data_IF_677310877393
#
_entry.id   IF_677310877393
#
_cell.length_a   1.000
_cell.length_b   1.000
_cell.length_c   1.000
_cell.angle_alpha   90.00
_cell.angle_beta   90.00
_cell.angle_gamma   90.00
#
_symmetry.space_group_name_H-M   'P 1'
#
loop_
_entity.id
_entity.type
_entity.pdbx_description
1 polymer ?
#
# COMPACT_ATOMS: atom_id res chain seq x y z
N UNK A 1 -6.84 6.96 -45.78
CA UNK A 1 -5.29 6.58 -44.90
C UNK A 1 -4.79 7.98 -45.24
N UNK A 2 -5.12 9.29 -45.34
CA UNK A 2 -4.08 10.37 -45.31
C UNK A 2 -4.25 11.06 -43.86
N UNK A 3 -4.56 10.20 -42.32
CA UNK A 3 -4.46 10.81 -41.17
C UNK A 3 -3.06 10.38 -40.54
N UNK A 4 -2.65 9.20 -41.00
CA UNK A 4 -1.12 9.03 -40.42
C UNK A 4 -0.23 9.19 -40.99
N UNK A 5 0.35 9.68 -41.46
CA UNK A 5 1.02 10.39 -42.67
C UNK A 5 1.99 11.62 -42.10
N UNK A 6 1.38 12.27 -41.34
CA UNK A 6 1.32 13.32 -40.30
C UNK A 6 2.23 13.00 -39.27
N UNK A 7 3.14 13.88 -38.62
CA UNK A 7 4.44 13.31 -37.25
C UNK A 7 3.67 13.90 -36.34
N UNK A 8 2.59 14.81 -36.17
CA UNK A 8 1.74 15.25 -35.72
C UNK A 8 0.95 14.51 -34.66
N UNK A 9 0.05 13.63 -35.93
CA UNK A 9 -0.79 12.53 -35.71
C UNK A 9 -0.29 10.88 -34.84
N UNK A 10 1.07 10.79 -35.45
CA UNK A 10 1.35 9.81 -35.18
C UNK A 10 1.89 9.92 -33.43
N UNK A 11 2.60 11.37 -33.33
CA UNK A 11 2.77 11.55 -31.62
C UNK A 11 1.96 10.97 -31.17
N UNK A 12 0.87 11.27 -31.43
CA UNK A 12 -0.46 11.75 -30.13
C UNK A 12 -1.29 10.19 -30.36
N UNK A 13 -1.06 9.52 -31.71
CA UNK A 13 -1.45 7.72 -31.39
C UNK A 13 -0.47 7.22 -30.60
N UNK A 14 0.64 7.32 -30.51
CA UNK A 14 1.53 6.82 -29.45
C UNK A 14 1.19 7.04 -27.92
N UNK A 15 0.89 8.31 -27.95
CA UNK A 15 0.42 9.18 -26.70
C UNK A 15 -1.19 8.40 -26.25
N UNK A 16 -2.19 8.75 -26.58
CA UNK A 16 -2.94 7.80 -27.15
C UNK A 16 -3.12 6.41 -26.18
N UNK A 17 -2.20 5.62 -27.06
CA UNK A 17 -2.32 4.33 -27.11
C UNK A 17 -1.39 3.99 -25.44
N UNK A 18 -0.66 4.66 -24.83
CA UNK A 18 0.20 4.61 -23.41
C UNK A 18 -0.93 5.21 -22.55
N UNK A 19 -1.70 6.19 -23.08
CA UNK A 19 -2.45 6.12 -22.10
C UNK A 19 -3.85 4.89 -21.47
N UNK A 20 -4.12 4.49 -22.74
CA UNK A 20 -5.10 2.96 -22.65
C UNK A 20 -4.42 2.05 -21.84
N UNK A 21 -3.37 2.01 -21.89
CA UNK A 21 -2.63 0.56 -21.71
C UNK A 21 -2.42 0.95 -19.95
N UNK A 22 -2.00 2.29 -19.35
CA UNK A 22 -2.04 2.62 -18.08
C UNK A 22 -3.59 2.65 -17.57
N UNK A 23 -4.64 2.76 -18.48
CA UNK A 23 -6.35 2.62 -17.99
C UNK A 23 -5.79 1.42 -17.41
N UNK A 24 -5.65 0.72 -18.63
CA UNK A 24 -6.03 -0.97 -18.60
C UNK A 24 -4.98 -1.32 -16.99
N UNK A 25 -3.85 -0.86 -16.87
CA UNK A 25 -3.45 -1.85 -15.55
C UNK A 25 -4.09 -0.73 -14.33
N UNK A 26 -5.24 -0.52 -14.30
CA UNK A 26 -6.02 -0.08 -13.21
C UNK A 26 -5.81 0.94 -12.40
N UNK A 27 -4.26 2.05 -13.19
CA UNK A 27 -3.81 3.57 -12.23
C UNK A 27 -5.07 4.57 -12.77
N UNK A 28 -5.04 5.03 -11.82
CA UNK A 28 -5.79 6.14 -11.60
C UNK A 28 -4.92 7.51 -11.91
N UNK A 29 -5.55 8.47 -12.96
CA UNK A 29 -5.01 9.94 -13.44
C UNK A 29 -4.61 10.62 -11.82
N UNK A 30 -3.28 11.25 -11.98
CA UNK A 30 -3.09 12.35 -10.98
C UNK A 30 -3.16 11.90 -9.71
N UNK A 31 -3.23 10.64 -9.43
CA UNK A 31 -3.35 9.23 -8.17
C UNK A 31 -1.83 8.72 -8.24
N UNK A 32 -1.77 7.96 -9.47
CA UNK A 32 -1.15 6.69 -10.04
C UNK A 32 -0.02 7.27 -10.62
N UNK A 33 -0.16 7.87 -11.37
CA UNK A 33 0.37 8.83 -12.81
C UNK A 33 0.18 10.18 -13.31
N UNK A 34 1.15 10.98 -13.56
CA UNK A 34 0.73 11.99 -14.24
C UNK A 34 1.37 12.21 -16.01
N UNK A 35 0.79 12.62 -16.58
CA UNK A 35 1.05 12.94 -18.78
C UNK A 35 2.17 14.16 -18.21
N UNK A 36 3.08 14.24 -18.62
CA UNK A 36 3.19 14.97 -19.95
C UNK A 36 3.50 16.28 -18.62
N UNK A 37 3.99 16.22 -17.76
CA UNK A 37 4.97 16.91 -16.59
C UNK A 37 6.10 17.19 -17.28
N UNK A 38 6.22 18.93 -16.89
CA UNK A 38 7.94 19.74 -17.31
C UNK A 38 8.41 19.06 -16.25
N UNK A 39 9.52 18.82 -16.06
CA UNK A 39 10.56 18.65 -15.04
C UNK A 39 11.86 19.90 -15.37
N UNK A 40 12.22 20.52 -14.44
CA UNK A 40 13.34 21.37 -14.85
C UNK A 40 14.26 20.49 -14.14
N UNK A 41 15.59 20.45 -15.55
CA UNK A 41 17.07 20.30 -14.63
C UNK A 41 17.24 20.76 -13.70
N UNK A 42 18.67 20.04 -13.24
CA UNK A 42 19.63 20.65 -12.47
C UNK A 42 20.41 22.09 -13.42
N UNK A 43 20.55 21.93 -15.38
CA UNK A 43 21.15 22.65 -15.60
C UNK A 43 19.93 23.81 -15.99
N UNK A 44 18.97 23.61 -16.07
CA UNK A 44 17.89 24.98 -16.70
C UNK A 44 17.26 24.57 -17.76
N UNK A 45 17.13 23.39 -18.27
CA UNK A 45 16.84 23.08 -19.43
C UNK A 45 15.58 21.88 -19.25
N UNK A 46 14.51 21.71 -20.24
CA UNK A 46 13.02 21.74 -19.57
C UNK A 46 13.20 20.44 -20.03
N UNK A 47 12.55 18.77 -19.22
CA UNK A 47 12.46 18.26 -20.42
C UNK A 47 10.97 17.11 -19.79
N UNK A 48 10.30 16.82 -20.93
CA UNK A 48 8.62 16.32 -20.85
C UNK A 48 8.99 14.65 -21.06
N UNK A 49 9.06 14.13 -20.50
CA UNK A 49 8.40 12.40 -20.53
C UNK A 49 6.67 12.65 -20.80
N UNK A 50 6.61 11.51 -21.56
CA UNK A 50 5.12 11.53 -21.81
C UNK A 50 4.12 10.97 -20.61
N UNK A 51 4.61 9.88 -19.77
CA UNK A 51 4.00 10.02 -18.48
C UNK A 51 5.30 9.33 -17.42
N UNK A 52 5.02 10.05 -16.13
CA UNK A 52 5.56 9.30 -15.08
C UNK A 52 4.52 8.81 -13.91
N UNK A 53 4.59 7.78 -13.74
CA UNK A 53 4.10 6.83 -12.70
C UNK A 53 4.91 6.69 -11.58
N UNK A 54 3.59 6.86 -10.56
CA UNK A 54 4.00 6.62 -9.22
C UNK A 54 4.28 4.94 -8.66
N UNK A 55 5.33 4.98 -7.85
CA UNK A 55 5.54 3.09 -7.72
C UNK A 55 5.92 3.13 -5.80
N UNK A 56 5.63 2.06 -5.52
CA UNK A 56 5.81 1.13 -4.16
C UNK A 56 7.42 2.18 -3.92
N UNK A 57 7.48 2.81 -2.67
CA UNK A 57 8.31 3.45 -1.70
C UNK A 57 8.53 4.47 -2.27
N UNK A 58 7.52 5.55 -2.50
CA UNK A 58 7.33 6.59 -3.25
C UNK A 58 8.35 7.10 -4.44
N UNK A 59 8.48 5.59 -5.49
CA UNK A 59 9.23 5.64 -6.24
C UNK A 59 8.44 6.48 -7.46
N UNK A 60 9.71 6.76 -8.91
CA UNK A 60 8.69 7.25 -9.77
C UNK A 60 9.16 6.73 -11.31
N UNK A 61 8.86 6.33 -11.90
CA UNK A 61 9.08 5.51 -13.22
C UNK A 61 8.94 6.47 -14.41
N UNK A 62 9.88 6.62 -15.28
CA UNK A 62 9.33 7.29 -16.44
C UNK A 62 9.31 6.63 -17.87
N UNK A 63 8.02 7.32 -18.45
CA UNK A 63 7.67 6.51 -19.92
C UNK A 63 7.63 7.62 -20.83
N UNK A 64 8.41 7.23 -22.01
CA UNK A 64 8.54 8.12 -23.32
C UNK A 64 7.92 7.18 -24.97
N UNK A 65 6.72 7.59 -25.41
CA UNK A 65 6.47 7.19 -26.32
C UNK A 65 6.75 7.62 -27.78
N UNK A 66 7.33 6.66 -28.53
CA UNK A 66 7.74 6.60 -29.79
C UNK A 66 7.07 5.96 -30.48
N UNK A 67 6.62 6.61 -31.76
CA UNK A 67 6.06 6.12 -32.94
C UNK A 67 6.86 6.15 -34.41
N UNK A 68 8.14 5.52 -34.49
CA UNK A 68 8.72 6.16 -35.53
C UNK A 68 8.01 5.87 -36.78
N UNK A 69 8.20 6.87 -37.84
CA UNK A 69 7.16 6.87 -38.79
C UNK A 69 7.84 5.99 -40.26
N UNK A 70 8.77 5.40 -40.08
CA UNK A 70 9.46 5.17 -41.24
C UNK A 70 8.73 3.72 -41.77
N UNK A 71 8.34 2.49 -40.44
CA UNK A 71 7.67 1.40 -40.52
C UNK A 71 6.17 1.05 -41.09
N UNK A 72 5.31 2.62 -41.41
CA UNK A 72 4.50 3.13 -42.18
C UNK A 72 4.70 2.59 -43.24
N UNK A 73 5.70 3.98 -43.67
CA UNK A 73 6.53 3.71 -45.02
C UNK A 73 6.92 2.48 -45.75
N UNK A 74 7.44 1.42 -44.86
CA UNK A 74 7.59 0.22 -45.32
C UNK A 74 6.37 -0.40 -45.57
N UNK A 75 5.60 -0.80 -45.11
CA UNK A 75 4.17 -1.38 -45.06
C UNK A 75 3.48 -0.93 -46.60
N UNK A 76 3.30 0.76 -46.92
CA UNK A 76 2.95 1.08 -48.09
C UNK A 76 3.74 0.70 -49.16
N UNK A 77 4.76 0.22 -48.71
CA UNK A 77 5.91 0.51 -50.24
C UNK A 77 5.46 -1.45 -50.75
N UNK A 78 5.43 -1.46 -52.46
CA UNK A 78 4.81 -2.45 -53.33
C UNK A 78 6.49 -3.04 -53.09
N UNK A 79 7.35 -3.01 -53.47
CA UNK A 79 8.97 -3.39 -53.90
C UNK A 79 9.72 -3.92 -52.21
N UNK A 80 9.94 -4.95 -52.41
CA UNK A 80 10.28 -5.87 -51.16
C UNK A 80 11.46 -5.42 -50.96
N UNK A 81 12.72 -4.92 -51.81
CA UNK A 81 13.61 -4.69 -51.35
C UNK A 81 13.62 -3.33 -50.56
N UNK A 82 13.02 -2.47 -51.17
CA UNK A 82 13.14 -0.78 -50.52
C UNK A 82 11.85 -1.17 -49.03
N UNK A 83 11.00 -2.04 -49.13
CA UNK A 83 10.73 -2.19 -48.15
C UNK A 83 11.31 -3.00 -47.01
N UNK A 84 12.74 -3.93 -47.05
CA UNK A 84 13.50 -4.33 -46.42
C UNK A 84 14.77 -3.50 -45.61
N UNK A 85 14.30 -2.74 -46.48
CA UNK A 85 15.44 -1.38 -46.22
C UNK A 85 15.09 -0.33 -45.33
N UNK A 86 13.52 -0.10 -45.39
CA UNK A 86 12.83 1.23 -44.57
C UNK A 86 12.62 0.36 -42.78
N UNK A 87 12.56 -0.76 -43.18
CA UNK A 87 12.45 -1.34 -41.20
C UNK A 87 14.02 -1.78 -41.52
N UNK A 88 15.00 -1.86 -41.50
CA UNK A 88 16.02 -1.90 -41.19
C UNK A 88 16.81 -0.41 -40.69
N UNK A 89 16.19 0.56 -41.63
CA UNK A 89 16.39 2.43 -41.01
C UNK A 89 15.23 2.10 -39.34
N UNK A 90 14.27 1.94 -40.07
CA UNK A 90 13.45 1.89 -38.91
C UNK A 90 14.17 1.40 -37.32
N UNK A 91 14.58 0.40 -37.52
CA UNK A 91 15.91 -0.49 -36.46
C UNK A 91 16.30 0.56 -35.70
N UNK A 92 17.25 1.08 -36.55
CA UNK A 92 18.20 2.25 -36.68
C UNK A 92 17.25 3.39 -35.73
N UNK A 93 16.54 4.12 -36.35
CA UNK A 93 15.60 5.19 -35.78
C UNK A 93 15.15 4.73 -34.23
N UNK A 94 14.89 3.50 -33.86
CA UNK A 94 14.73 3.24 -32.50
C UNK A 94 16.03 3.09 -31.63
N UNK A 95 17.25 2.70 -32.03
CA UNK A 95 18.34 2.80 -31.42
C UNK A 95 18.68 4.06 -31.44
N UNK A 96 18.67 5.13 -32.20
CA UNK A 96 19.25 6.69 -32.03
C UNK A 96 18.40 6.88 -30.77
N UNK A 97 17.13 6.69 -30.64
CA UNK A 97 15.92 7.10 -29.89
C UNK A 97 16.24 6.36 -28.50
N UNK A 98 16.86 5.22 -28.52
CA UNK A 98 17.60 4.36 -26.86
C UNK A 98 18.89 5.67 -26.79
N UNK A 99 19.34 5.72 -27.62
CA UNK A 99 20.49 6.30 -27.13
C UNK A 99 20.35 7.91 -26.41
N UNK A 100 19.55 8.66 -27.25
CA UNK A 100 18.96 9.42 -26.87
C UNK A 100 18.12 9.85 -25.48
N UNK A 101 17.45 8.66 -25.50
CA UNK A 101 16.67 8.42 -23.73
C UNK A 101 17.79 8.28 -22.98
N UNK A 102 18.56 7.48 -23.17
CA UNK A 102 19.43 6.55 -21.96
C UNK A 102 21.01 8.27 -21.65
N UNK A 103 20.85 8.96 -22.51
CA UNK A 103 21.87 10.82 -22.40
C UNK A 103 20.77 11.28 -20.86
N UNK A 104 19.36 11.52 -21.86
CA UNK A 104 18.75 12.30 -20.77
C UNK A 104 18.38 12.40 -19.64
N UNK A 105 18.77 11.39 -19.01
CA UNK A 105 18.65 11.33 -17.36
C UNK A 105 17.56 11.32 -16.23
N UNK A 106 16.32 11.67 -16.94
CA UNK A 106 15.35 12.04 -16.59
C UNK A 106 15.59 11.58 -14.71
N UNK A 107 15.68 10.20 -14.45
CA UNK A 107 16.05 9.46 -13.40
C UNK A 107 16.38 10.59 -12.18
N UNK A 108 17.92 11.23 -12.89
CA UNK A 108 18.13 12.37 -11.61
C UNK A 108 17.89 13.49 -11.75
N UNK A 109 16.75 13.91 -12.26
CA UNK A 109 15.99 15.13 -11.86
C UNK A 109 15.36 14.66 -11.40
N UNK A 110 14.23 13.56 -11.23
CA UNK A 110 13.27 13.54 -9.93
C UNK A 110 13.88 12.91 -8.76
N UNK A 111 13.61 13.91 -8.00
CA UNK A 111 13.99 13.90 -6.47
C UNK A 111 12.71 14.04 -5.32
N UNK A 112 12.33 13.55 -4.28
CA UNK A 112 11.73 13.94 -3.35
C UNK A 112 11.60 15.05 -2.26
N UNK A 113 10.81 15.44 -1.54
CA UNK A 113 10.50 16.52 -1.11
C UNK A 113 12.03 17.05 0.06
N UNK A 114 12.74 15.76 -0.03
CA UNK A 114 13.87 15.35 1.26
C UNK A 114 15.27 15.48 0.08
N UNK A 115 15.47 15.60 -1.31
CA UNK A 115 16.17 15.92 -2.07
C UNK A 115 16.97 14.26 -2.23
N UNK A 116 16.35 13.26 -2.20
CA UNK A 116 16.78 11.79 -2.47
C UNK A 116 16.22 11.62 -4.17
N UNK A 117 16.53 10.48 -4.76
CA UNK A 117 16.51 10.47 -5.70
C UNK A 117 15.55 8.79 -5.61
N UNK A 118 14.41 9.10 -6.24
CA UNK A 118 13.29 8.05 -6.34
C UNK A 118 13.05 7.36 -7.68
N UNK A 119 13.39 7.84 -8.71
CA UNK A 119 13.48 7.23 -9.81
C UNK A 119 13.95 6.00 -9.96
N UNK A 120 13.60 4.74 -10.68
CA UNK A 120 14.40 3.88 -10.61
C UNK A 120 15.40 4.20 -11.81
N UNK A 121 16.77 3.62 -11.78
CA UNK A 121 17.75 3.99 -12.65
C UNK A 121 17.35 3.84 -13.90
N UNK A 122 16.14 3.63 -14.33
CA UNK A 122 15.93 3.56 -16.31
C UNK A 122 14.66 4.39 -16.35
N UNK A 123 14.23 4.38 -17.93
CA UNK A 123 13.47 5.06 -18.66
C UNK A 123 12.56 3.55 -19.37
N UNK A 124 10.95 3.98 -19.43
CA UNK A 124 10.49 2.75 -20.48
C UNK A 124 10.43 3.59 -21.63
N UNK A 125 11.17 3.42 -22.87
CA UNK A 125 10.74 3.64 -24.40
C UNK A 125 9.58 3.02 -24.77
N UNK A 126 8.16 3.23 -24.72
CA UNK A 126 7.15 2.43 -25.40
C UNK A 126 7.04 3.11 -26.75
N UNK A 127 6.63 1.61 -27.60
CA UNK A 127 6.40 1.67 -28.52
C UNK A 127 4.96 1.06 -28.76
N UNK A 128 3.97 1.80 -29.47
CA UNK A 128 2.36 1.53 -29.27
C UNK A 128 1.71 0.55 -30.28
N UNK A 129 2.52 -0.48 -30.99
CA UNK A 129 2.69 -1.38 -31.80
C UNK A 129 3.47 -2.67 -31.40
N UNK A 130 2.61 -4.00 -30.97
CA UNK A 130 3.80 -4.95 -30.96
C UNK A 130 4.67 -5.00 -32.04
N UNK A 131 3.96 -5.26 -33.16
CA UNK A 131 4.92 -5.48 -34.30
C UNK A 131 6.37 -4.68 -34.22
N UNK A 132 5.94 -3.55 -34.35
CA UNK A 132 6.74 -2.36 -33.97
C UNK A 132 8.23 -2.87 -33.05
N UNK A 133 8.05 -3.41 -31.98
CA UNK A 133 9.47 -4.00 -31.21
C UNK A 133 10.01 -5.18 -32.47
N UNK A 134 8.80 -6.17 -32.23
CA UNK A 134 9.35 -7.13 -33.07
C UNK A 134 9.96 -6.47 -34.16
N UNK A 135 9.69 -5.89 -35.29
CA UNK A 135 10.39 -5.33 -35.85
C UNK A 135 12.27 -5.01 -35.56
N UNK A 136 11.85 -3.89 -35.02
CA UNK A 136 13.10 -3.68 -34.15
C UNK A 136 14.10 -4.43 -33.88
N UNK A 137 13.65 -5.57 -33.52
CA UNK A 137 14.61 -6.87 -32.79
C UNK A 137 14.83 -7.57 -34.17
N UNK A 138 14.22 -7.73 -34.76
CA UNK A 138 14.65 -8.93 -36.19
C UNK A 138 15.51 -8.07 -37.24
N UNK A 139 15.08 -7.04 -37.41
CA UNK A 139 16.68 -5.90 -37.51
C UNK A 139 18.10 -5.78 -36.95
N UNK A 140 17.78 -5.70 -35.33
CA UNK A 140 18.81 -5.39 -34.13
C UNK A 140 18.55 -6.42 -33.61
N UNK A 141 19.13 -7.78 -33.45
CA UNK A 141 19.21 -8.39 -32.90
C UNK A 141 19.38 -8.47 -31.38
N UNK A 142 20.38 -7.64 -31.48
CA UNK A 142 21.59 -6.94 -29.59
C UNK A 142 20.68 -6.05 -29.50
N UNK A 143 19.46 -5.17 -29.89
CA UNK A 143 19.08 -3.55 -29.68
C UNK A 143 18.32 -4.04 -28.21
N UNK A 144 18.15 -5.05 -27.51
CA UNK A 144 17.50 -4.84 -25.84
C UNK A 144 18.74 -4.89 -25.15
N UNK A 145 19.56 -5.78 -25.55
CA UNK A 145 20.94 -6.05 -24.48
C UNK A 145 21.30 -4.33 -24.33
N UNK A 146 21.78 -3.78 -25.40
CA UNK A 146 22.05 -2.47 -25.47
C UNK A 146 21.36 -1.46 -24.69
N UNK A 147 20.12 -1.33 -25.04
CA UNK A 147 19.24 -0.90 -24.49
C UNK A 147 19.04 -0.61 -22.88
N UNK A 148 19.17 -2.24 -22.23
CA UNK A 148 19.44 -1.97 -20.87
C UNK A 148 20.38 -1.66 -20.31
N UNK A 149 21.95 -1.27 -21.29
CA UNK A 149 23.26 -1.19 -20.70
C UNK A 149 23.08 0.35 -20.93
N UNK A 150 22.08 1.04 -21.45
CA UNK A 150 21.70 2.96 -21.74
C UNK A 150 20.44 2.78 -20.93
N UNK A 151 20.51 1.91 -20.01
CA UNK A 151 19.31 1.82 -18.59
C UNK A 151 17.79 2.56 -19.40
N UNK A 152 17.44 2.11 -20.74
CA UNK A 152 16.26 2.22 -21.55
C UNK A 152 15.57 0.52 -21.42
N UNK A 153 14.54 0.78 -20.76
CA UNK A 153 13.65 -0.68 -21.27
C UNK A 153 12.58 -0.99 -21.93
N UNK A 154 12.73 -1.55 -22.69
CA UNK A 154 11.68 -1.07 -24.46
C UNK A 154 10.73 -2.01 -23.80
N UNK A 155 9.54 -1.25 -24.26
CA UNK A 155 7.88 -1.90 -24.22
C UNK A 155 7.11 -1.73 -24.79
N UNK A 156 6.39 -2.77 -25.55
CA UNK A 156 5.11 -2.86 -26.43
C UNK A 156 4.28 -2.59 -25.36
N UNK A 157 2.68 -2.56 -25.85
CA UNK A 157 1.40 -2.09 -25.25
C UNK A 157 1.82 -3.65 -23.95
N UNK A 158 1.33 -5.19 -24.19
CA UNK A 158 1.71 -6.22 -23.49
C UNK A 158 2.85 -6.26 -21.88
N UNK A 159 4.24 -6.08 -22.67
CA UNK A 159 5.26 -5.67 -21.69
C UNK A 159 4.48 -4.39 -20.95
N UNK A 160 4.55 -3.42 -21.01
CA UNK A 160 3.80 -2.29 -20.42
C UNK A 160 2.72 -2.78 -19.16
N UNK A 161 1.54 -3.16 -20.10
CA UNK A 161 0.35 -3.93 -19.09
C UNK A 161 1.62 -4.34 -17.58
N UNK A 162 1.85 -5.38 -18.55
CA UNK A 162 2.42 -6.35 -17.56
C UNK A 162 3.05 -5.80 -16.50
N UNK A 163 4.16 -5.00 -17.05
CA UNK A 163 5.11 -4.43 -15.80
C UNK A 163 4.18 -3.34 -15.23
N UNK A 164 3.38 -2.58 -15.41
CA UNK A 164 2.64 -1.24 -14.61
C UNK A 164 1.48 -2.43 -13.56
N UNK A 165 0.90 -3.80 -13.73
CA UNK A 165 -0.05 -4.38 -13.26
C UNK A 165 1.23 -5.33 -12.30
N UNK A 166 2.47 -5.59 -12.26
CA UNK A 166 3.30 -5.99 -11.27
C UNK A 166 3.26 -4.68 -10.52
N UNK A 167 3.77 -3.28 -10.54
CA UNK A 167 3.80 -2.33 -10.18
C UNK A 167 2.46 -2.10 -9.30
N UNK A 168 1.38 -2.12 -9.59
CA UNK A 168 0.37 -2.08 -9.04
C UNK A 168 -0.07 -3.69 -8.27
N UNK A 169 -0.09 -4.39 -8.18
CA UNK A 169 -0.09 -5.50 -7.21
C UNK A 169 0.86 -5.65 -5.85
N UNK A 170 2.40 -5.12 -6.41
CA UNK A 170 3.40 -4.33 -5.26
C UNK A 170 3.07 -3.36 -4.54
N UNK A 171 2.07 -2.66 -4.86
CA UNK A 171 1.60 -1.17 -4.03
C UNK A 171 1.06 -1.46 -2.93
N UNK A 172 -0.69 -2.37 -4.01
CA UNK A 172 -1.52 -2.99 -2.61
C UNK A 172 -0.79 -3.86 -1.72
N UNK A 173 0.47 -4.67 -1.61
CA UNK A 173 1.15 -5.62 -1.27
C UNK A 173 1.59 -4.67 -0.08
N UNK A 174 2.39 -3.79 -0.28
CA UNK A 174 2.68 -2.91 0.96
C UNK A 174 2.14 -2.10 1.67
N UNK A 175 0.79 -1.51 1.03
CA UNK A 175 0.04 -1.05 1.82
C UNK A 175 -0.96 -1.88 2.83
N UNK A 176 -1.08 -3.56 2.15
CA UNK A 176 -1.37 -4.48 3.59
C UNK A 176 -0.46 -4.61 4.58
N UNK A 177 0.88 -4.70 4.56
CA UNK A 177 2.22 -5.29 5.01
C UNK A 177 2.18 -3.87 5.84
N UNK A 178 1.91 -2.28 5.54
CA UNK A 178 1.84 -1.25 6.81
C UNK A 178 0.69 -1.33 7.79
N UNK A 179 -0.59 -1.47 7.19
CA UNK A 179 -2.05 -1.61 7.51
C UNK A 179 -1.87 -3.02 8.65
N UNK A 180 -1.53 -4.02 8.14
CA UNK A 180 -1.29 -5.22 9.45
C UNK A 180 -0.08 -5.11 10.52
N UNK A 181 1.07 -4.12 10.63
CA UNK A 181 1.85 -3.68 11.64
C UNK A 181 0.91 -2.87 12.52
N UNK A 182 0.14 -2.02 11.71
CA UNK A 182 -0.58 -1.07 12.43
C UNK A 182 -1.77 -1.97 13.81
N UNK A 183 -2.17 -2.83 12.75
CA UNK A 183 -3.56 -3.64 13.61
C UNK A 183 -3.00 -4.48 14.80
N UNK A 184 -1.27 -5.24 14.28
CA UNK A 184 -0.60 -5.77 15.36
C UNK A 184 0.10 -4.73 16.79
N UNK A 185 0.36 -3.37 16.14
CA UNK A 185 0.79 -2.93 17.39
C UNK A 185 -0.67 -2.28 18.53
N UNK A 186 -1.81 -2.07 17.51
CA UNK A 186 -3.02 -1.75 18.52
C UNK A 186 -3.68 -2.64 19.24
N UNK A 187 -3.55 -4.19 18.80
CA UNK A 187 -3.75 -5.24 19.17
C UNK A 187 -2.83 -5.68 20.29
N UNK A 188 -1.40 -5.57 20.35
CA UNK A 188 -0.66 -5.10 21.79
C UNK A 188 -1.24 -4.04 22.39
N UNK A 189 -1.43 -2.61 22.61
CA UNK A 189 -1.91 -2.28 22.96
C UNK A 189 -3.12 -2.47 23.77
N UNK A 190 -4.34 -3.31 23.00
CA UNK A 190 -5.46 -3.89 23.56
C UNK A 190 -5.27 -4.49 24.83
N UNK A 191 -4.05 -5.86 24.41
CA UNK A 191 -3.79 -6.76 25.39
C UNK A 191 -3.44 -5.93 26.86
N UNK A 192 -2.66 -5.29 26.51
CA UNK A 192 -1.85 -4.39 28.09
C UNK A 192 -3.21 -3.68 28.51
N UNK A 193 -4.13 -2.92 27.77
CA UNK A 193 -5.16 -2.65 28.67
C UNK A 193 -6.29 -3.28 29.10
N UNK A 194 -6.55 -5.02 28.96
CA UNK A 194 -7.10 -5.67 28.99
C UNK A 194 -6.73 -6.37 30.36
N UNK A 195 -5.62 -6.46 30.37
CA UNK A 195 -4.53 -6.96 31.53
C UNK A 195 -4.73 -5.94 32.58
N UNK A 196 -4.33 -4.88 32.31
CA UNK A 196 -4.62 -3.63 33.70
C UNK A 196 -5.99 -3.95 34.10
N UNK A 197 -7.18 -3.82 33.00
CA UNK A 197 -8.36 -3.61 33.46
C UNK A 197 -9.08 -4.88 34.30
N UNK A 198 -8.70 -6.27 34.09
CA UNK A 198 -8.95 -7.37 34.34
C UNK A 198 -7.89 -7.55 36.05
N UNK A 199 -6.92 -7.15 36.30
CA UNK A 199 -6.03 -6.46 37.76
C UNK A 199 -7.10 -5.49 38.49
N UNK A 200 -7.85 -5.04 37.52
CA UNK A 200 -8.42 -3.56 38.15
C UNK A 200 -9.63 -4.30 39.21
N UNK A 201 -10.35 -5.21 38.51
CA UNK A 201 -11.37 -6.09 38.59
C UNK A 201 -11.24 -7.16 39.93
N UNK A 202 -10.23 -7.63 39.61
CA UNK A 202 -9.40 -8.79 40.70
C UNK A 202 -9.52 -8.05 42.22
N UNK A 203 -8.92 -6.79 42.02
CA UNK A 203 -8.75 -5.97 42.77
C UNK A 203 -10.01 -5.33 43.79
N UNK A 204 -11.04 -5.19 42.87
CA UNK A 204 -12.39 -5.16 43.31
C UNK A 204 -13.25 -6.59 44.50
N UNK A 205 -12.94 -7.49 43.21
CA UNK A 205 -13.63 -8.66 43.72
C UNK A 205 -12.45 -9.07 45.21
N UNK A 206 -11.34 -8.81 45.64
CA UNK A 206 -10.45 -8.93 46.98
C UNK A 206 -11.42 -7.87 48.03
N UNK A 207 -11.74 -6.66 47.61
CA UNK A 207 -11.95 -5.76 48.19
C UNK A 207 -13.68 -6.17 48.66
N UNK A 208 -14.39 -6.38 47.46
CA UNK A 208 -15.84 -7.09 48.58
C UNK A 208 -15.54 -8.20 49.14
N UNK A 209 -15.04 -9.01 49.00
CA UNK A 209 -14.63 -10.42 49.94
C UNK A 209 -14.27 -10.24 51.07
N UNK A 210 -13.41 -9.09 51.52
CA UNK A 210 -12.56 -8.66 52.82
C UNK A 210 -14.32 -7.67 53.54
N UNK A 211 -14.55 -7.19 52.66
CA UNK A 211 -15.99 -6.21 53.52
C UNK A 211 -17.23 -7.26 53.60
N UNK A 212 -17.34 -8.26 52.65
CA UNK A 212 -18.51 -9.37 53.03
C UNK A 212 -17.82 -9.84 54.93
N UNK A 213 -16.54 -10.58 54.70
CA UNK A 213 -15.93 -11.29 56.39
C UNK A 213 -16.20 -10.19 57.19
N UNK A 214 -16.01 -8.81 56.71
CA UNK A 214 -15.49 -8.11 58.00
C UNK A 214 -17.60 -7.70 58.84
N UNK A 215 -18.41 -7.86 57.32
CA UNK A 215 -19.73 -7.39 58.00
C UNK A 215 -20.56 -9.00 58.75
N UNK A 216 -19.88 -9.90 58.26
CA UNK A 216 -20.13 -11.32 58.69
C UNK A 216 -19.74 -11.14 60.16
N UNK A 217 -18.43 -10.79 60.54
CA UNK A 217 -17.90 -11.03 61.71
C UNK A 217 -18.86 -9.97 62.65
N UNK A 218 -18.88 -8.79 61.90
CA UNK A 218 -20.00 -7.90 63.07
C UNK A 218 -21.47 -8.32 63.26
N UNK A 219 -21.74 -9.02 62.62
CA UNK A 219 -22.90 -9.74 62.58
C UNK A 219 -23.01 -10.91 63.82
N UNK A 220 -22.00 -11.53 63.41
CA UNK A 220 -21.57 -12.19 64.37
C UNK A 220 -21.45 -12.00 65.63
N UNK A 221 -20.82 -11.04 66.09
CA UNK A 221 -20.44 -10.47 66.93
C UNK A 221 -21.68 -9.61 68.01
N UNK A 222 -22.70 -9.42 66.92
CA UNK A 222 -23.94 -8.65 67.27
C UNK A 222 -24.58 -9.65 67.68
N UNK A 223 -24.95 -10.69 67.06
CA UNK A 223 -25.90 -12.02 67.45
C UNK A 223 -25.06 -12.73 68.79
N UNK A 224 -24.27 -12.76 68.99
CA UNK A 224 -23.56 -13.46 70.70
C UNK A 224 -23.02 -12.64 71.08
N UNK A 225 -22.88 -11.61 71.43
CA UNK A 225 -22.66 -10.34 72.71
C UNK A 225 -24.15 -9.25 72.85
N UNK A 226 -24.49 -9.05 72.08
CA UNK A 226 -25.32 -7.81 71.78
C UNK A 226 -26.88 -7.73 72.45
N UNK A 227 -27.02 -9.19 71.34
CA UNK A 227 -28.68 -9.63 71.18
C UNK A 227 -28.75 -10.51 72.90
N UNK A 228 -27.75 -11.29 73.34
CA UNK A 228 -28.07 -12.04 74.61
C UNK A 228 -28.25 -10.75 75.59
N UNK A 229 -27.22 -10.06 75.88
CA UNK A 229 -27.17 -8.78 76.28
C UNK A 229 -28.82 -7.86 76.70
N UNK A 230 -28.71 -7.67 75.47
CA UNK A 230 -30.22 -6.77 75.08
C UNK A 230 -31.49 -7.76 75.72
N UNK A 231 -31.68 -9.13 75.46
CA UNK A 231 -32.57 -9.56 76.06
C UNK A 231 -32.70 -9.94 77.42
N UNK A 232 -31.45 -10.04 78.11
CA UNK A 232 -31.48 -10.26 79.31
C UNK A 232 -31.73 -8.71 80.32
N UNK A 233 -31.14 -7.41 79.70
CA UNK A 233 -32.22 -6.10 80.11
C UNK A 233 -33.26 -6.04 80.13
N UNK A 234 -33.97 -6.58 78.92
CA UNK A 234 -35.56 -6.70 78.92
C UNK A 234 -36.06 -7.46 79.52
N UNK A 235 -35.71 -8.90 79.88
CA UNK A 235 -36.23 -9.38 81.03
C UNK A 235 -35.68 -8.67 82.42
N UNK A 236 -35.12 -8.14 82.63
CA UNK A 236 -35.01 -7.30 84.28
C UNK A 236 -36.06 -6.04 84.42
N UNK A 237 -36.07 -5.03 82.83
CA UNK A 237 -37.00 -4.72 82.98
C UNK A 237 -38.29 -4.30 82.63
N UNK A 238 -38.41 -5.82 82.59
CA UNK A 238 -40.10 -6.74 82.40
C UNK A 238 -40.71 -5.70 80.63
N UNK A 239 -39.96 -5.44 79.87
CA UNK A 239 -40.44 -4.97 78.78
C UNK A 239 -40.05 -5.89 77.52
N UNK A 240 -41.08 -5.85 77.16
CA UNK A 240 -41.56 -6.97 75.59
C UNK A 240 -41.21 -6.45 74.65
N UNK A 241 -39.90 -5.86 74.19
CA UNK A 241 -39.70 -5.54 72.51
C UNK A 241 -38.77 -6.72 72.29
N UNK A 242 -39.50 -6.81 70.81
CA UNK A 242 -38.70 -8.14 69.96
C UNK A 242 -37.12 -7.32 69.58
N UNK A 243 -36.31 -8.16 69.26
CA UNK A 243 -35.11 -7.37 68.76
C UNK A 243 -34.54 -8.53 67.31
N UNK A 244 -34.18 -7.92 66.79
CA UNK A 244 -33.76 -8.30 64.96
C UNK A 244 -32.58 -8.82 65.19
N UNK A 245 -32.45 -10.73 64.47
CA UNK A 245 -31.40 -11.52 64.95
C UNK A 245 -30.65 -10.58 63.41
N UNK A 246 -29.42 -10.74 63.11
CA UNK A 246 -28.96 -10.17 62.10
C UNK A 246 -27.93 -11.32 60.84
N UNK A 247 -28.59 -11.35 59.85
CA UNK A 247 -28.02 -12.56 59.00
C UNK A 247 -26.67 -12.31 58.26
N UNK A 248 -26.05 -13.75 58.03
CA UNK A 248 -24.86 -13.18 57.62
C UNK A 248 -25.46 -12.80 55.79
N UNK A 249 -24.07 -12.77 55.26
CA UNK A 249 -23.96 -12.67 53.08
C UNK A 249 -23.50 -14.05 53.51
N UNK A 250 -24.03 -15.11 52.06
CA UNK A 250 -23.36 -16.41 51.94
C UNK A 250 -22.70 -16.57 50.80
N UNK A 251 -23.15 -15.26 50.31
CA UNK A 251 -22.71 -15.31 48.50
C UNK A 251 -21.51 -14.65 48.37
N UNK A 252 -20.10 -15.18 47.87
CA UNK A 252 -19.08 -14.55 47.36
C UNK A 252 -18.94 -14.10 45.69
N UNK A 253 -17.73 -13.23 45.50
CA UNK A 253 -17.62 -12.60 44.48
C UNK A 253 -16.98 -13.54 43.72
N UNK A 254 -17.69 -13.59 42.04
CA UNK A 254 -17.12 -14.66 40.99
C UNK A 254 -15.64 -14.39 41.00
N UNK A 255 -14.58 -15.57 40.99
CA UNK A 255 -13.46 -15.78 40.65
C UNK A 255 -13.95 -15.35 38.85
N UNK A 256 -12.33 -14.81 38.71
CA UNK A 256 -12.01 -14.78 37.01
C UNK A 256 -11.12 -15.82 36.61
N UNK A 257 -11.95 -16.58 36.19
CA UNK A 257 -10.88 -17.99 35.62
C UNK A 257 -10.33 -17.95 34.22
N UNK A 258 -9.25 -17.79 33.98
CA UNK A 258 -8.64 -18.51 32.89
C UNK A 258 -9.03 -19.18 31.83
N UNK A 259 -9.98 -18.90 30.88
CA UNK A 259 -10.41 -19.95 30.26
C UNK A 259 -8.65 -20.44 28.71
N UNK A 260 -7.96 -21.79 29.35
CA UNK A 260 -7.15 -21.99 28.76
C UNK A 260 -8.04 -22.52 27.71
N UNK A 261 -7.04 -21.62 26.01
CA UNK A 261 -7.59 -22.11 24.67
C UNK A 261 -7.98 -23.88 24.68
N UNK A 262 -9.20 -24.04 24.29
CA UNK A 262 -8.79 -25.73 23.57
C UNK A 262 -8.07 -25.25 22.51
N UNK A 263 -7.42 -26.32 22.30
CA UNK A 263 -6.18 -25.69 20.75
C UNK A 263 -7.40 -26.45 19.80
#
# INVERSE_FOLDING_TARGET
SSALSDNSMRGNWGEVQLRRVIEHSNMLRHVDYVEQKTIETKDGSKQRPDAIINMPGGRQLVIDSKAPGRLLDAYDSKDQDEKEKLMGQFADDVWETVKSLGQKSYQDSIKDESGNKVSPDFVIMFMPGEHMLQIALLHRPTLWEEAVEKNVILASPYILLALLRSVFYSWQQEERNHNAKKILAVTEDLADRIDTFIGHVEGIGKGLQSSINSYNKTVGSYNRRLLPAQEKLNELKGSNENFLEMKDIEDSPREIQEKLKTE
#
